data_IF_243369201614
#
_entry.id   IF_243369201614
#
_cell.length_a   1.000
_cell.length_b   1.000
_cell.length_c   1.000
_cell.angle_alpha   90.00
_cell.angle_beta   90.00
_cell.angle_gamma   90.00
#
_symmetry.space_group_name_H-M   'P 1'
#
loop_
_entity.id
_entity.type
_entity.pdbx_description
1 polymer ?
#
# COMPACT_ATOMS: atom_id res chain seq x y z
N UNK A 1 1.16 22.08 -4.33
CA UNK A 1 2.78 21.10 -3.43
C UNK A 1 2.04 20.29 -3.01
N UNK A 2 1.03 20.45 -2.06
CA UNK A 2 0.60 19.17 -1.23
C UNK A 2 0.58 17.95 -2.66
N UNK A 3 -0.62 17.66 -3.10
CA UNK A 3 -0.51 17.01 -4.49
C UNK A 3 0.84 16.19 -4.81
N UNK A 4 1.54 16.55 -5.33
CA UNK A 4 2.93 16.57 -5.38
C UNK A 4 3.51 15.74 -4.52
N UNK A 5 3.44 16.06 -3.32
CA UNK A 5 4.27 15.08 -1.96
C UNK A 5 3.27 13.85 -1.64
N UNK A 6 1.85 14.06 -1.66
CA UNK A 6 0.76 12.80 -1.67
C UNK A 6 1.38 11.88 -3.13
N UNK A 7 1.44 12.29 -4.07
CA UNK A 7 1.90 11.22 -5.14
C UNK A 7 3.09 10.97 -4.77
N UNK A 8 4.32 11.31 -4.90
CA UNK A 8 5.09 10.70 -4.29
C UNK A 8 5.22 10.09 -3.35
N UNK A 9 4.80 10.28 -2.14
CA UNK A 9 4.43 8.92 -1.20
C UNK A 9 4.04 8.13 -1.47
N UNK A 10 3.19 7.78 -2.09
CA UNK A 10 2.19 6.86 -2.89
C UNK A 10 3.02 5.77 -3.73
N UNK A 11 3.83 6.41 -4.65
CA UNK A 11 4.82 5.70 -5.23
C UNK A 11 5.96 5.21 -4.89
N UNK A 12 6.38 5.53 -3.65
CA UNK A 12 7.55 5.59 -3.13
C UNK A 12 6.76 4.12 -1.93
N UNK A 13 5.69 4.39 -1.52
CA UNK A 13 5.40 3.06 -1.06
C UNK A 13 4.38 2.06 -1.80
N UNK A 14 4.40 2.11 -3.12
CA UNK A 14 4.18 1.41 -4.37
C UNK A 14 5.19 0.96 -4.58
N UNK A 15 6.33 1.34 -4.86
CA UNK A 15 7.90 0.68 -5.25
C UNK A 15 8.65 -0.02 -3.80
N UNK A 16 8.60 0.18 -2.42
CA UNK A 16 8.62 -0.66 -1.07
C UNK A 16 7.92 -1.81 -1.43
N UNK A 17 7.01 -1.58 -1.75
CA UNK A 17 6.41 -2.98 -2.13
C UNK A 17 6.20 -3.74 -2.78
N UNK A 18 6.20 -3.60 -4.03
CA UNK A 18 6.67 -3.70 -5.63
C UNK A 18 7.73 -4.50 -5.97
N UNK A 19 8.91 -3.64 -5.32
CA UNK A 19 10.09 -4.19 -5.43
C UNK A 19 10.44 -5.54 -4.58
N UNK A 20 10.39 -5.79 -3.42
CA UNK A 20 10.69 -7.27 -2.56
C UNK A 20 9.63 -8.05 -3.10
N UNK A 21 8.53 -7.50 -3.71
CA UNK A 21 7.72 -9.27 -4.10
C UNK A 21 8.37 -9.51 -5.90
N UNK A 22 8.89 -8.16 -6.43
CA UNK A 22 9.45 -8.76 -7.75
C UNK A 22 11.19 -9.64 -7.35
N UNK A 23 11.70 -8.89 -6.41
CA UNK A 23 12.40 -9.63 -5.94
C UNK A 23 12.45 -10.91 -5.79
N UNK A 24 11.72 -11.15 -5.01
CA UNK A 24 11.09 -12.66 -4.87
C UNK A 24 10.53 -13.43 -5.22
N UNK A 25 9.78 -12.92 -6.77
CA UNK A 25 9.56 -13.88 -7.95
C UNK A 25 10.68 -14.34 -8.59
N UNK A 26 11.70 -13.59 -8.63
CA UNK A 26 13.17 -13.58 -9.21
C UNK A 26 13.75 -14.87 -8.21
N UNK A 27 13.75 -14.94 -7.25
CA UNK A 27 14.71 -16.07 -6.29
C UNK A 27 13.94 -16.98 -6.09
N UNK A 28 12.39 -17.34 -6.37
CA UNK A 28 12.00 -18.85 -6.26
C UNK A 28 12.05 -19.05 -8.21
N UNK A 29 12.55 -18.70 -9.23
CA UNK A 29 13.26 -19.25 -9.89
C UNK A 29 14.57 -19.37 -9.63
N UNK A 30 14.78 -20.31 -8.74
CA UNK A 30 16.43 -20.88 -8.90
C UNK A 30 16.95 -21.90 -10.00
N UNK A 31 17.92 -21.50 -10.31
CA UNK A 31 18.38 -22.11 -11.51
C UNK A 31 18.43 -23.55 -11.49
N UNK A 32 17.54 -24.27 -12.27
CA UNK A 32 17.35 -25.50 -12.32
C UNK A 32 18.65 -26.42 -12.71
N UNK A 33 19.43 -25.91 -13.35
CA UNK A 33 21.22 -26.41 -13.42
C UNK A 33 21.81 -25.90 -11.70
N UNK A 34 21.67 -25.00 -11.16
CA UNK A 34 21.73 -25.02 -9.98
C UNK A 34 21.32 -26.13 -8.68
N UNK A 35 20.04 -26.68 -8.88
CA UNK A 35 19.11 -27.65 -7.96
C UNK A 35 20.08 -29.12 -8.55
N UNK A 36 20.06 -29.10 -9.71
CA UNK A 36 20.67 -30.19 -10.59
C UNK A 36 21.95 -30.67 -9.87
N UNK A 37 22.93 -29.80 -10.11
CA UNK A 37 24.29 -29.69 -9.51
C UNK A 37 24.26 -30.05 -7.86
N UNK A 38 23.32 -29.25 -6.94
CA UNK A 38 23.37 -29.34 -5.60
C UNK A 38 22.91 -31.21 -5.24
N UNK A 39 21.37 -31.75 -6.04
CA UNK A 39 21.51 -33.13 -5.77
C UNK A 39 22.50 -34.02 -6.01
N UNK A 40 23.51 -34.29 -7.81
CA UNK A 40 24.28 -34.72 -7.98
C UNK A 40 25.59 -34.39 -6.59
N UNK A 41 25.64 -33.52 -6.03
CA UNK A 41 27.08 -33.11 -4.82
C UNK A 41 26.42 -34.17 -4.00
N UNK A 42 25.42 -34.07 -3.17
CA UNK A 42 24.72 -34.68 -2.37
C UNK A 42 24.51 -36.38 -2.24
N UNK A 43 24.40 -36.79 -3.67
CA UNK A 43 24.54 -38.17 -4.03
C UNK A 43 26.22 -38.36 -3.64
N UNK A 44 26.95 -37.95 -4.52
CA UNK A 44 28.30 -38.00 -4.26
C UNK A 44 28.80 -38.12 -2.69
N UNK A 45 28.52 -36.74 -1.85
CA UNK A 45 28.46 -36.89 -0.52
C UNK A 45 27.88 -38.45 0.27
N UNK A 46 26.84 -38.88 -0.09
CA UNK A 46 26.43 -40.39 0.73
C UNK A 46 27.01 -41.96 0.09
N UNK A 47 27.23 -40.99 -1.37
CA UNK A 47 28.03 -42.70 -1.97
C UNK A 47 29.13 -42.71 -1.35
N UNK A 48 30.04 -41.96 -0.88
CA UNK A 48 31.31 -41.85 0.30
C UNK A 48 31.32 -42.29 1.37
N UNK A 49 30.27 -41.70 2.21
CA UNK A 49 29.65 -42.21 2.97
C UNK A 49 29.85 -43.87 3.29
N UNK A 50 28.39 -44.49 2.69
CA UNK A 50 28.31 -45.54 2.43
C UNK A 50 29.37 -46.50 2.02
N UNK A 51 30.33 -46.37 1.29
CA UNK A 51 32.10 -46.96 0.81
C UNK A 51 32.58 -46.61 2.50
N UNK A 52 32.64 -45.98 2.84
CA UNK A 52 33.08 -45.70 4.39
C UNK A 52 32.79 -46.72 5.26
N UNK A 53 31.75 -46.90 5.34
CA UNK A 53 30.93 -47.65 6.28
C UNK A 53 30.99 -49.13 5.65
N UNK A 54 31.22 -49.49 4.54
CA UNK A 54 31.48 -50.78 4.10
C UNK A 54 32.80 -51.10 4.51
N UNK A 55 33.83 -50.17 3.99
CA UNK A 55 35.74 -50.42 4.13
C UNK A 55 35.58 -50.39 5.77
N UNK A 56 34.78 -49.60 7.14
CA UNK A 56 35.00 -50.53 8.34
C UNK A 56 33.89 -51.29 8.56
N UNK A 57 33.45 -52.26 7.52
CA UNK A 57 32.68 -53.29 8.15
C UNK A 57 31.46 -53.00 8.96
N UNK A 58 31.13 -51.92 8.81
CA UNK A 58 29.76 -51.45 9.35
C UNK A 58 28.41 -52.03 9.28
N UNK A 59 28.65 -52.31 7.97
CA UNK A 59 27.67 -53.17 6.74
C UNK A 59 27.95 -53.87 5.70
N UNK A 60 27.38 -55.44 5.42
CA UNK A 60 27.72 -56.03 4.13
C UNK A 60 27.48 -55.33 2.68
N UNK A 61 28.04 -56.29 1.96
CA UNK A 61 28.29 -56.20 0.41
C UNK A 61 26.69 -55.90 0.01
N UNK A 62 25.85 -56.57 0.11
CA UNK A 62 24.29 -56.99 0.49
C UNK A 62 23.90 -55.49 0.78
N UNK A 63 23.92 -54.92 2.23
CA UNK A 63 23.34 -54.20 2.18
C UNK A 63 23.56 -52.85 1.93
N UNK A 64 24.86 -52.55 0.95
CA UNK A 64 25.35 -51.76 0.57
C UNK A 64 24.96 -51.46 -0.90
N UNK A 65 24.91 -52.65 -1.67
CA UNK A 65 24.14 -52.74 -2.72
C UNK A 65 22.66 -52.14 -2.74
N UNK A 66 22.05 -52.70 -1.80
CA UNK A 66 20.34 -52.80 -1.64
C UNK A 66 20.52 -51.07 -1.13
N UNK A 67 21.52 -50.29 -0.66
CA UNK A 67 21.43 -48.51 0.09
C UNK A 67 21.78 -47.78 -1.42
N UNK A 68 22.53 -48.42 -2.09
CA UNK A 68 23.28 -47.93 -2.89
C UNK A 68 21.72 -47.53 -4.39
N UNK A 69 21.58 -48.66 -4.32
CA UNK A 69 20.25 -48.89 -5.58
C UNK A 69 18.88 -48.06 -5.06
N UNK A 70 18.99 -47.95 -3.63
CA UNK A 70 18.03 -46.74 -3.21
C UNK A 70 17.80 -45.39 -3.06
N UNK A 71 19.30 -45.03 -3.25
CA UNK A 71 20.11 -43.32 -2.92
C UNK A 71 19.76 -43.67 -4.79
N UNK A 72 20.29 -44.16 -5.58
CA UNK A 72 19.96 -43.93 -7.29
C UNK A 72 18.47 -44.26 -7.93
N UNK A 73 18.06 -44.26 -6.76
CA UNK A 73 16.68 -44.14 -7.34
C UNK A 73 15.67 -42.94 -6.62
N UNK A 74 16.43 -42.52 -6.19
CA UNK A 74 15.93 -41.05 -5.40
C UNK A 74 16.58 -39.90 -6.23
N UNK A 75 17.83 -40.71 -6.63
CA UNK A 75 18.55 -39.02 -7.83
C UNK A 75 17.55 -39.25 -8.68
N UNK A 76 17.14 -40.13 -9.53
CA UNK A 76 16.51 -40.25 -10.96
C UNK A 76 15.32 -39.35 -10.84
N UNK A 77 14.16 -39.80 -9.33
CA UNK A 77 12.95 -39.02 -9.09
C UNK A 77 13.37 -37.25 -8.56
N UNK A 78 14.63 -37.19 -7.77
CA UNK A 78 15.21 -35.95 -8.07
C UNK A 78 15.38 -34.88 -9.04
N UNK A 79 16.23 -35.90 -10.32
CA UNK A 79 16.49 -35.56 -11.82
C UNK A 79 15.22 -34.93 -12.65
N UNK A 80 14.15 -36.11 -12.65
CA UNK A 80 13.16 -35.76 -12.88
C UNK A 80 11.79 -34.71 -12.77
N UNK A 81 12.13 -34.27 -11.49
CA UNK A 81 11.53 -33.08 -10.88
C UNK A 81 12.02 -32.45 -10.95
N UNK A 82 13.22 -31.58 -11.21
CA UNK A 82 13.65 -30.88 -11.87
C UNK A 82 13.50 -30.81 -13.65
N UNK A 83 13.28 -31.16 -14.10
CA UNK A 83 13.26 -31.10 -15.88
C UNK A 83 11.97 -31.37 -15.71
N UNK A 84 10.93 -31.38 -14.84
CA UNK A 84 9.50 -31.57 -15.27
C UNK A 84 8.89 -31.04 -13.98
N UNK A 85 8.61 -29.41 -13.66
CA UNK A 85 8.21 -28.82 -12.64
C UNK A 85 7.00 -28.73 -12.63
N UNK A 86 5.91 -29.32 -13.53
CA UNK A 86 4.59 -29.79 -14.01
C UNK A 86 4.09 -30.89 -12.97
N UNK A 87 5.62 -32.10 -12.78
CA UNK A 87 5.08 -32.78 -12.45
C UNK A 87 5.09 -33.22 -11.05
N UNK A 88 5.32 -32.11 -9.88
CA UNK A 88 5.57 -32.20 -8.37
C UNK A 88 3.94 -32.07 -7.89
N UNK A 89 3.19 -30.86 -8.96
CA UNK A 89 1.82 -31.20 -8.59
C UNK A 89 0.97 -32.57 -8.27
N UNK A 90 1.65 -33.03 -8.63
CA UNK A 90 0.76 -34.59 -8.74
C UNK A 90 1.05 -35.94 -7.82
N UNK A 91 1.81 -35.82 -6.86
CA UNK A 91 2.85 -36.72 -6.24
C UNK A 91 2.54 -36.42 -4.83
N UNK A 92 2.90 -35.28 -3.90
CA UNK A 92 3.06 -34.75 -3.09
C UNK A 92 1.94 -34.60 -2.41
N UNK A 93 0.69 -35.10 -2.33
CA UNK A 93 -0.62 -34.98 -1.57
C UNK A 93 -0.79 -36.12 -0.74
N UNK A 94 -0.41 -36.60 0.64
CA UNK A 94 -0.67 -37.49 1.67
C UNK A 94 -0.46 -37.07 2.85
N UNK A 95 -1.70 -36.31 3.47
CA UNK A 95 -2.07 -36.18 4.37
C UNK A 95 -2.11 -34.77 4.62
N UNK A 96 -2.97 -34.12 4.05
CA UNK A 96 -3.49 -32.79 5.44
C UNK A 96 -5.01 -32.65 4.46
N UNK A 97 -5.75 -32.85 5.17
CA UNK A 97 -7.43 -32.52 4.34
C UNK A 97 -8.01 -31.00 5.22
N UNK A 98 -7.95 -30.62 4.53
CA UNK A 98 -9.04 -29.28 3.90
C UNK A 98 -9.06 -29.11 2.66
N UNK A 99 -10.48 -29.46 1.93
CA UNK A 99 -11.29 -28.99 0.60
C UNK A 99 -11.61 -27.33 1.00
N UNK A 100 -11.08 -26.26 -0.33
CA UNK A 100 -11.56 -26.70 -1.30
C UNK A 100 -11.12 -25.39 -2.03
N UNK A 101 -10.80 -24.52 -3.27
CA UNK A 101 -11.27 -25.43 -4.80
C UNK A 101 -10.10 -25.33 -5.34
N UNK A 102 -10.55 -25.92 -6.75
CA UNK A 102 -9.69 -25.90 -8.10
C UNK A 102 -9.89 -24.05 -8.72
N UNK A 103 -9.06 -23.87 -9.45
CA UNK A 103 -8.58 -23.80 -10.60
C UNK A 103 -7.81 -22.93 -11.64
N UNK A 104 -6.60 -23.44 -11.79
CA UNK A 104 -6.34 -22.67 -13.51
C UNK A 104 -5.57 -21.49 -13.39
N UNK A 105 -4.52 -21.18 -13.87
CA UNK A 105 -3.62 -19.70 -14.23
C UNK A 105 -3.28 -19.20 -12.70
N UNK A 106 -1.86 -19.37 -12.45
CA UNK A 106 -0.80 -19.19 -11.69
C UNK A 106 0.18 -17.40 -12.22
N UNK A 107 -1.06 -17.11 -12.32
CA UNK A 107 -0.48 -15.33 -12.47
C UNK A 107 -1.46 -14.54 -11.48
N UNK A 108 -2.04 -15.14 -10.65
CA UNK A 108 -3.38 -14.67 -10.08
C UNK A 108 -3.00 -15.06 -8.49
N UNK A 109 -2.12 -15.90 -7.80
CA UNK A 109 -2.16 -16.23 -6.20
C UNK A 109 -2.95 -15.14 -5.41
N UNK A 110 -3.80 -15.59 -5.04
CA UNK A 110 -4.94 -14.61 -4.07
C UNK A 110 -3.30 -13.66 -2.51
N UNK A 111 -2.38 -14.78 -2.62
CA UNK A 111 -1.06 -13.83 -1.51
C UNK A 111 -0.96 -12.86 -2.36
N UNK A 112 -0.34 -12.37 -3.77
CA UNK A 112 0.05 -11.69 -4.19
C UNK A 112 -1.25 -10.36 -4.93
N UNK A 113 -2.11 -10.95 -5.01
CA UNK A 113 -3.55 -9.97 -5.63
C UNK A 113 -4.24 -9.04 -4.23
N UNK A 114 -4.24 -9.31 -3.08
CA UNK A 114 -4.45 -9.36 -1.93
C UNK A 114 -4.15 -7.89 -1.61
N UNK A 115 -2.35 -7.77 -1.70
CA UNK A 115 -1.87 -6.28 -1.22
C UNK A 115 -1.50 -5.68 -2.22
N UNK A 116 -1.52 -6.19 -3.80
CA UNK A 116 -1.60 -5.08 -4.37
C UNK A 116 -2.90 -4.39 -4.80
N UNK A 117 -3.65 -5.21 -4.64
CA UNK A 117 -5.44 -4.64 -4.44
C UNK A 117 -5.52 -3.66 -3.61
N UNK A 118 -4.89 -4.09 -2.62
CA UNK A 118 -4.18 -3.29 -1.23
C UNK A 118 -4.08 -1.78 -1.84
N UNK A 119 -2.97 -1.85 -2.17
CA UNK A 119 -1.91 -0.59 -2.69
C UNK A 119 -2.84 0.23 -3.74
N UNK A 120 -3.25 -0.34 -4.30
CA UNK A 120 -4.48 0.65 -5.42
C UNK A 120 -5.83 1.24 -4.63
N UNK A 121 -6.37 0.07 -3.87
CA UNK A 121 -7.50 0.66 -2.67
C UNK A 121 -7.10 1.83 -1.84
N UNK A 122 -5.92 1.73 -1.15
CA UNK A 122 -6.17 2.72 -0.38
C UNK A 122 -5.95 3.96 -0.50
N UNK A 123 -5.20 4.38 -1.93
CA UNK A 123 -5.06 5.50 -2.23
C UNK A 123 -6.80 6.00 -2.89
N UNK A 124 -7.62 5.20 -3.62
CA UNK A 124 -8.39 5.02 -3.58
C UNK A 124 -9.56 5.92 -2.09
N UNK A 125 -9.74 5.36 -1.97
CA UNK A 125 -9.88 4.99 -0.02
C UNK A 125 -10.13 6.60 0.65
N UNK A 126 -8.25 6.43 0.30
CA UNK A 126 -7.73 8.05 1.03
C UNK A 126 -8.67 9.28 0.24
N UNK A 127 -8.59 9.49 -0.85
CA UNK A 127 -8.81 10.43 -1.38
C UNK A 127 -10.31 10.26 -1.44
N UNK A 128 -11.22 9.54 -1.30
CA UNK A 128 -12.31 9.55 -1.33
C UNK A 128 -12.80 9.84 -0.05
N UNK A 129 -12.40 9.43 1.22
CA UNK A 129 -12.35 9.86 2.17
C UNK A 129 -11.86 11.21 2.52
N UNK A 130 -10.92 11.90 1.93
CA UNK A 130 -10.28 12.96 2.16
C UNK A 130 -11.29 13.94 1.12
N UNK A 131 -12.03 13.24 0.29
CA UNK A 131 -13.27 14.36 -0.50
C UNK A 131 -14.39 14.57 0.46
N UNK A 132 -14.91 13.57 1.45
CA UNK A 132 -16.10 13.40 2.10
C UNK A 132 -16.20 14.31 3.64
N UNK A 133 -14.09 14.46 4.02
CA UNK A 133 -13.80 14.73 5.46
C UNK A 133 -12.64 15.48 5.72
N UNK A 134 -12.22 15.77 4.04
CA UNK A 134 -11.26 16.62 3.97
C UNK A 134 -11.44 18.38 3.72
N UNK A 135 -11.67 19.19 4.46
CA UNK A 135 -11.77 20.56 4.66
C UNK A 135 -10.97 21.34 3.40
N UNK A 136 -10.57 20.49 1.93
CA UNK A 136 -9.86 21.27 1.01
C UNK A 136 -10.40 22.30 0.89
N UNK A 137 -11.51 23.08 0.44
CA UNK A 137 -12.14 24.18 0.54
C UNK A 137 -11.69 25.57 1.75
N UNK A 138 -11.74 25.13 2.84
CA UNK A 138 -11.00 25.28 3.93
C UNK A 138 -10.00 26.31 3.51
N UNK A 139 -8.76 25.26 3.11
CA UNK A 139 -7.47 25.95 2.94
C UNK A 139 -7.31 26.65 1.64
N UNK A 140 -8.05 26.73 0.94
CA UNK A 140 -8.10 28.00 -0.66
C UNK A 140 -9.06 29.47 0.32
N UNK A 141 -9.82 28.88 1.39
CA UNK A 141 -10.60 29.90 1.67
C UNK A 141 -9.46 30.95 2.83
N UNK A 142 -8.68 30.30 3.41
CA UNK A 142 -7.57 30.90 4.63
C UNK A 142 -6.56 31.83 3.44
N UNK A 143 -6.95 31.91 2.50
CA UNK A 143 -6.25 33.13 1.39
C UNK A 143 -7.04 34.07 1.61
N UNK A 144 -8.09 34.34 1.67
CA UNK A 144 -9.34 35.26 1.57
C UNK A 144 -9.58 35.64 2.88
N UNK A 145 -9.34 34.99 3.88
CA UNK A 145 -9.21 35.68 5.23
C UNK A 145 -7.42 36.12 5.24
N UNK A 146 -6.55 35.79 5.08
CA UNK A 146 -5.03 36.42 4.68
C UNK A 146 -5.95 37.92 4.54
N UNK A 147 -5.88 37.91 3.15
CA UNK A 147 -6.24 38.99 2.28
C UNK A 147 -7.07 40.07 3.13
N UNK A 148 -8.09 39.89 3.61
CA UNK A 148 -8.74 40.60 4.74
C UNK A 148 -8.04 41.61 5.89
N UNK A 149 -6.56 40.65 6.22
CA UNK A 149 -5.94 40.72 7.22
C UNK A 149 -4.74 41.87 6.94
N UNK A 150 -4.57 41.84 5.42
CA UNK A 150 -3.27 42.57 4.96
C UNK A 150 -3.88 42.89 4.21
N UNK A 151 -5.14 43.41 4.23
CA UNK A 151 -5.45 45.16 3.08
C UNK A 151 -5.77 45.91 4.45
N UNK A 152 -4.87 46.66 4.56
CA UNK A 152 -5.09 47.81 5.57
C UNK A 152 -5.59 48.97 5.28
N UNK A 153 -6.86 49.23 4.87
CA UNK A 153 -7.72 50.27 4.64
C UNK A 153 -7.83 50.11 2.81
N UNK A 154 -7.40 49.35 2.11
CA UNK A 154 -7.89 49.23 0.90
C UNK A 154 -9.37 49.43 0.13
N UNK A 155 -10.13 50.07 0.06
CA UNK A 155 -11.27 50.04 -0.10
C UNK A 155 -11.97 49.22 -0.96
N UNK A 156 -11.04 49.06 -2.36
CA UNK A 156 -11.60 48.69 -3.52
C UNK A 156 -11.44 46.67 -2.96
N UNK A 157 -10.07 46.64 -2.71
CA UNK A 157 -9.66 45.25 -2.32
C UNK A 157 -11.24 45.02 -1.15
N UNK A 158 -11.29 45.68 -0.42
CA UNK A 158 -12.34 45.53 1.22
C UNK A 158 -13.92 44.70 0.31
N UNK A 159 -14.04 45.81 -0.75
CA UNK A 159 -15.36 45.20 -1.81
C UNK A 159 -15.14 44.18 -2.36
N UNK A 160 -14.49 44.18 -2.99
CA UNK A 160 -14.07 42.52 -3.51
C UNK A 160 -14.43 41.71 -3.05
N UNK A 161 -13.41 41.54 -1.68
CA UNK A 161 -13.58 40.87 -0.90
C UNK A 161 -15.09 40.34 0.11
N UNK A 162 -15.52 41.73 0.55
CA UNK A 162 -17.14 40.96 0.59
C UNK A 162 -17.58 40.65 -0.75
N UNK A 163 -17.68 40.72 -1.33
CA UNK A 163 -18.59 39.71 -2.63
C UNK A 163 -17.89 38.52 -2.15
N UNK A 164 -16.75 38.12 -2.65
CA UNK A 164 -16.11 37.05 -2.74
C UNK A 164 -16.97 36.38 -1.38
N UNK A 165 -16.17 36.75 -0.04
CA UNK A 165 -16.52 36.32 1.46
C UNK A 165 -18.11 35.52 1.23
N UNK A 166 -18.47 36.86 1.07
CA UNK A 166 -20.13 36.89 1.34
C UNK A 166 -21.04 35.56 0.46
N UNK A 167 -20.38 35.30 -0.85
CA UNK A 167 -21.03 34.42 -1.49
C UNK A 167 -20.26 32.40 -0.75
N UNK A 168 -19.69 32.51 -0.23
CA UNK A 168 -18.52 31.69 0.35
C UNK A 168 -19.54 31.62 1.85
N UNK A 169 -19.63 32.64 2.84
CA UNK A 169 -20.45 32.56 3.71
C UNK A 169 -22.00 31.90 3.52
N UNK A 170 -22.98 32.24 1.91
CA UNK A 170 -23.87 32.14 2.15
C UNK A 170 -24.00 30.53 1.61
N UNK A 171 -23.22 30.08 1.24
CA UNK A 171 -22.70 28.49 0.61
C UNK A 171 -22.38 27.41 2.40
N UNK A 172 -21.84 28.24 3.41
CA UNK A 172 -21.41 28.14 4.52
C UNK A 172 -21.92 28.53 5.72
N UNK A 173 -23.37 28.43 5.91
CA UNK A 173 -23.93 29.17 6.84
C UNK A 173 -23.36 28.64 8.64
N UNK A 174 -22.65 27.87 8.63
CA UNK A 174 -22.57 27.43 9.51
C UNK A 174 -20.97 27.83 10.45
N UNK A 175 -20.05 28.45 9.52
CA UNK A 175 -19.12 28.85 9.62
C UNK A 175 -19.16 30.04 10.10
N UNK A 176 -18.29 30.00 11.22
CA UNK A 176 -18.19 31.39 11.95
C UNK A 176 -17.28 32.23 11.52
N UNK A 177 -16.16 32.07 11.06
CA UNK A 177 -14.81 32.48 11.16
C UNK A 177 -15.46 33.41 9.43
N UNK A 178 -16.52 33.08 8.51
CA UNK A 178 -16.84 33.91 7.25
C UNK A 178 -17.57 35.03 7.64
N UNK A 179 -18.07 35.06 8.64
CA UNK A 179 -19.31 36.22 9.31
C UNK A 179 -18.01 37.11 9.95
N UNK A 180 -17.35 37.02 10.42
CA UNK A 180 -16.20 37.48 10.96
C UNK A 180 -15.18 37.95 10.46
N UNK A 181 -15.03 37.42 9.00
CA UNK A 181 -14.20 38.30 8.01
C UNK A 181 -14.94 39.15 7.03
N UNK A 182 -16.15 38.79 7.23
CA UNK A 182 -17.29 39.27 6.05
C UNK A 182 -17.24 41.38 7.47
N UNK A 183 -17.72 40.71 8.30
CA UNK A 183 -17.47 42.10 9.52
C UNK A 183 -16.07 43.19 9.20
N UNK A 184 -15.49 42.46 9.14
CA UNK A 184 -13.91 43.36 9.19
C UNK A 184 -13.74 43.97 7.95
N UNK A 185 -13.87 43.36 6.70
CA UNK A 185 -13.66 44.51 5.71
C UNK A 185 -15.25 45.29 5.14
N UNK A 186 -16.70 44.86 6.05
CA UNK A 186 -17.38 45.97 6.19
C UNK A 186 -16.85 47.55 6.90
N UNK A 187 -16.46 46.38 8.50
CA UNK A 187 -15.82 47.85 9.22
C UNK A 187 -14.95 48.46 8.36
N UNK A 188 -13.88 48.15 7.17
CA UNK A 188 -12.82 48.72 6.53
C UNK A 188 -13.42 49.91 5.40
N UNK A 189 -14.53 49.76 5.48
CA UNK A 189 -15.23 50.70 3.98
C UNK A 189 -16.30 51.73 5.27
N UNK A 190 -16.46 51.39 6.54
CA UNK A 190 -17.11 52.31 6.99
C UNK A 190 -18.63 52.06 6.99
N UNK A 191 -18.87 50.74 6.47
CA UNK A 191 -20.21 50.06 6.90
C UNK A 191 -20.38 49.18 8.30
N UNK A 192 -20.58 49.99 9.36
CA UNK A 192 -20.58 49.76 10.69
C UNK A 192 -21.85 48.69 10.60
N UNK A 193 -22.97 49.43 10.13
CA UNK A 193 -24.19 48.47 10.81
C UNK A 193 -24.31 46.86 9.78
N UNK A 194 -23.86 47.06 8.76
CA UNK A 194 -23.64 45.87 7.82
C UNK A 194 -22.51 45.24 8.68
N UNK A 195 -21.26 45.91 9.12
CA UNK A 195 -20.30 44.67 10.44
C UNK A 195 -20.90 44.14 11.48
N UNK A 196 -21.77 45.70 12.30
CA UNK A 196 -22.36 44.50 13.24
C UNK A 196 -23.24 43.31 12.91
N UNK A 197 -24.29 43.41 12.07
CA UNK A 197 -24.90 42.45 11.69
C UNK A 197 -24.27 40.78 11.53
N UNK A 198 -22.88 41.35 10.88
CA UNK A 198 -22.16 40.03 10.39
C UNK A 198 -21.08 39.89 11.92
N UNK A 199 -20.66 40.59 12.57
CA UNK A 199 -20.18 40.89 13.66
C UNK A 199 -21.64 39.28 14.66
N UNK A 200 -22.30 39.63 14.68
CA UNK A 200 -23.34 39.33 15.78
C UNK A 200 -23.53 37.52 15.40
N UNK A 201 -24.09 37.24 13.76
CA UNK A 201 -24.37 36.33 12.98
C UNK A 201 -22.51 35.56 13.53
N UNK A 202 -21.19 36.03 13.54
CA UNK A 202 -20.36 35.42 13.41
C UNK A 202 -20.60 34.62 15.17
N UNK A 203 -20.79 35.58 16.04
CA UNK A 203 -20.96 35.13 17.43
C UNK A 203 -21.95 34.24 17.43
N UNK A 204 -23.20 34.24 17.22
CA UNK A 204 -24.31 33.24 17.18
C UNK A 204 -23.77 31.65 16.73
N UNK A 205 -23.00 31.81 16.06
CA UNK A 205 -22.58 30.30 15.01
C UNK A 205 -21.64 29.70 15.79
N UNK A 206 -20.64 30.42 16.60
CA UNK A 206 -19.56 30.20 17.45
C UNK A 206 -19.97 29.68 18.84
N UNK A 207 -21.27 30.26 18.99
CA UNK A 207 -21.73 29.66 20.44
C UNK A 207 -22.33 28.36 20.39
N UNK A 208 -22.77 27.99 18.69
CA UNK A 208 -23.84 27.17 18.23
C UNK A 208 -23.02 25.97 18.47
N UNK A 209 -21.52 26.43 18.18
CA UNK A 209 -20.53 24.80 17.82
C UNK A 209 -19.57 24.43 19.32
N UNK A 210 -20.18 23.57 19.70
CA UNK A 210 -19.49 22.64 21.04
C UNK A 210 -18.27 22.31 20.70
N UNK A 211 -16.83 22.65 21.34
CA UNK A 211 -15.57 22.16 21.32
C UNK A 211 -15.73 20.43 21.25
#
# INVERSE_FOLDING_TARGET
>A
MFWIYTALLFLLAALFILLPLWLRARADEEDPELRKQANVALFQERSDELEADLSAGNIDQQQFDTLLAELQRGLLADVELSENPKAQSAAGKKKSARKQGATRDSFFSLTYMAPAAFVVLLPILAYGLYNQWGYIDDVQVMDLFQRTVDNQGDAEEARELIVTIGEFAQANPEMPWAFYFLAENFAAIGLFEQAQIAYQRAAETLEETPE
#
